data_IF_000712258756
#
_entry.id   IF_000712258756
#
_cell.length_a   1.000
_cell.length_b   1.000
_cell.length_c   1.000
_cell.angle_alpha   90.00
_cell.angle_beta   90.00
_cell.angle_gamma   90.00
#
_symmetry.space_group_name_H-M   'P 1'
#
loop_
_entity.id
_entity.type
_entity.pdbx_description
1 polymer ?
#
# COMPACT_ATOMS: atom_id res chain seq x y z
N UNK A 1 -28.70 0.22 20.92
CA UNK A 1 -28.36 -1.20 20.76
C UNK A 1 -27.46 -1.47 21.98
N UNK A 2 -27.88 -1.63 23.58
CA UNK A 2 -26.84 -2.73 24.07
C UNK A 2 -25.89 -3.36 23.34
N UNK A 3 -24.67 -3.37 23.74
CA UNK A 3 -23.53 -4.77 23.11
C UNK A 3 -23.34 -5.53 23.91
N UNK A 4 -23.91 -6.69 22.90
CA UNK A 4 -23.82 -8.35 23.14
C UNK A 4 -22.88 -8.33 23.97
N UNK A 5 -23.27 -8.94 25.14
CA UNK A 5 -21.84 -9.35 26.50
C UNK A 5 -20.61 -10.47 25.26
N UNK A 6 -19.39 -9.86 25.48
CA UNK A 6 -18.62 -10.09 25.18
C UNK A 6 -17.92 -11.61 25.78
N UNK A 7 -18.53 -12.40 24.97
CA UNK A 7 -17.40 -13.82 26.06
C UNK A 7 -15.79 -13.93 26.06
N UNK A 8 -15.60 -14.82 26.82
CA UNK A 8 -14.39 -14.90 27.22
C UNK A 8 -13.24 -15.22 25.71
N UNK A 9 -14.39 -15.95 25.04
CA UNK A 9 -13.71 -16.02 23.94
C UNK A 9 -13.03 -14.56 22.32
N UNK A 10 -13.55 -13.86 22.95
CA UNK A 10 -13.90 -12.05 22.17
C UNK A 10 -12.82 -11.86 23.27
N UNK A 11 -12.37 -11.72 24.47
CA UNK A 11 -11.46 -11.27 25.37
C UNK A 11 -10.04 -11.72 25.15
N UNK A 12 -9.90 -13.16 24.71
CA UNK A 12 -8.81 -13.97 24.30
C UNK A 12 -8.70 -13.36 23.08
N UNK A 13 -9.35 -13.07 22.04
CA UNK A 13 -9.33 -12.76 20.49
C UNK A 13 -8.75 -11.10 20.82
N UNK A 14 -9.22 -10.53 21.48
CA UNK A 14 -8.50 -9.02 21.56
C UNK A 14 -6.96 -8.72 21.96
N UNK A 15 -6.73 -10.07 23.02
CA UNK A 15 -5.47 -10.03 24.00
C UNK A 15 -4.38 -10.54 22.38
N UNK A 16 -4.50 -11.52 21.90
CA UNK A 16 -3.99 -12.01 20.93
C UNK A 16 -3.88 -10.83 19.90
N UNK A 17 -4.76 -9.91 19.61
CA UNK A 17 -4.73 -9.24 18.47
C UNK A 17 -4.24 -7.99 19.09
N UNK A 18 -3.54 -7.52 20.36
CA UNK A 18 -3.33 -6.09 21.04
C UNK A 18 -1.65 -6.67 21.35
N UNK A 19 -1.27 -8.33 21.31
CA UNK A 19 -0.25 -8.58 21.65
C UNK A 19 0.45 -8.26 19.90
N UNK A 20 -0.49 -8.92 18.58
CA UNK A 20 -0.11 -8.37 17.53
C UNK A 20 0.40 -7.27 17.15
N UNK A 21 -0.44 -6.30 17.70
CA UNK A 21 -0.21 -5.09 17.21
C UNK A 21 1.20 -4.81 17.76
N UNK A 22 1.15 -4.53 19.23
CA UNK A 22 2.70 -4.34 19.30
C UNK A 22 3.75 -5.25 18.76
N UNK A 23 3.99 -6.45 18.50
CA UNK A 23 4.74 -7.39 17.42
C UNK A 23 4.87 -6.60 16.38
N UNK A 24 3.83 -6.11 15.71
CA UNK A 24 3.96 -5.35 13.91
C UNK A 24 4.64 -3.93 14.11
N UNK A 25 4.35 -3.46 15.01
CA UNK A 25 5.00 -2.08 15.51
C UNK A 25 4.16 -1.01 15.53
N UNK A 26 4.08 -0.66 16.89
CA UNK A 26 2.68 0.20 16.94
C UNK A 26 3.00 1.67 16.16
N UNK A 27 2.01 2.45 15.75
CA UNK A 27 3.13 3.52 14.94
C UNK A 27 3.94 4.78 16.53
N UNK A 28 3.27 4.56 17.76
CA UNK A 28 3.63 4.87 18.01
C UNK A 28 5.03 4.50 19.21
N UNK A 29 5.80 2.90 18.47
CA UNK A 29 6.54 2.48 19.27
C UNK A 29 7.98 3.09 18.16
N UNK A 30 9.23 3.22 18.22
CA UNK A 30 10.52 3.17 17.16
C UNK A 30 10.47 1.91 16.68
N UNK A 31 9.80 0.95 16.54
CA UNK A 31 9.89 -0.43 16.19
C UNK A 31 9.29 -0.41 15.00
N UNK A 32 9.62 -1.07 13.63
CA UNK A 32 8.93 -1.52 13.24
C UNK A 32 8.90 -3.32 12.54
N UNK A 33 7.94 -3.97 13.23
CA UNK A 33 7.95 -5.23 12.95
C UNK A 33 7.32 -5.94 12.00
N UNK A 34 6.70 -6.81 11.50
CA UNK A 34 6.50 -7.62 10.40
C UNK A 34 4.99 -7.24 9.90
N UNK A 35 5.25 -6.43 8.98
CA UNK A 35 3.44 -5.76 8.50
C UNK A 35 2.91 -6.92 8.22
N UNK A 36 3.14 -7.96 7.88
CA UNK A 36 2.11 -9.26 7.50
C UNK A 36 1.65 -9.84 8.68
N UNK A 37 0.51 -9.82 9.13
CA UNK A 37 -0.26 -10.13 10.35
C UNK A 37 -1.33 -11.39 9.96
N UNK A 38 -0.86 -12.79 10.76
CA UNK A 38 -2.12 -13.42 10.29
C UNK A 38 -2.69 -14.19 11.36
N UNK A 39 -3.89 -14.21 11.83
CA UNK A 39 -5.15 -14.69 12.41
C UNK A 39 -5.72 -15.53 12.00
N UNK A 40 -5.70 -16.59 13.04
CA UNK A 40 -6.05 -18.32 12.37
C UNK A 40 -7.41 -18.32 13.73
N UNK A 41 -8.57 -18.53 13.05
CA UNK A 41 -9.55 -19.36 13.12
C UNK A 41 -10.10 -20.60 13.15
N UNK A 42 -10.37 -20.98 14.63
CA UNK A 42 -9.96 -22.71 14.83
C UNK A 42 -11.59 -23.55 15.14
N UNK A 43 -12.25 -24.45 14.80
CA UNK A 43 -13.04 -24.94 15.11
C UNK A 43 -12.54 -26.42 15.79
N UNK A 44 -13.09 -27.17 16.89
CA UNK A 44 -12.63 -28.46 17.02
C UNK A 44 -12.82 -28.48 18.56
N UNK A 45 -12.98 -29.54 19.45
CA UNK A 45 -12.51 -29.83 20.22
C UNK A 45 -10.85 -29.58 21.13
N UNK A 46 -10.45 -29.28 22.33
CA UNK A 46 -9.69 -29.27 22.84
C UNK A 46 -7.78 -30.17 22.17
N UNK A 47 -8.38 -31.31 21.77
CA UNK A 47 -7.61 -32.74 21.18
C UNK A 47 -7.85 -32.60 20.07
N UNK A 48 -8.40 -31.50 19.07
CA UNK A 48 -8.40 -32.20 17.79
C UNK A 48 -8.61 -30.00 16.77
N UNK A 49 -7.84 -28.89 17.62
CA UNK A 49 -7.66 -28.12 16.77
C UNK A 49 -7.30 -27.82 15.39
N UNK A 50 -7.99 -27.56 14.39
CA UNK A 50 -8.15 -27.50 13.16
C UNK A 50 -8.28 -26.19 12.72
N UNK A 51 -7.49 -25.18 12.55
CA UNK A 51 -7.82 -24.06 11.39
C UNK A 51 -8.38 -23.88 10.73
N UNK A 52 -9.69 -23.02 10.66
CA UNK A 52 -10.77 -23.13 9.74
C UNK A 52 -10.32 -21.88 9.01
N UNK A 53 -10.35 -20.67 9.19
CA UNK A 53 -9.94 -19.90 8.71
C UNK A 53 -8.49 -19.07 8.68
N UNK A 54 -7.73 -19.03 7.97
CA UNK A 54 -6.25 -18.13 8.10
C UNK A 54 -6.59 -16.69 7.60
N UNK A 55 -6.20 -16.11 8.26
CA UNK A 55 -6.02 -14.37 7.36
C UNK A 55 -4.77 -13.62 7.65
N UNK A 56 -4.46 -13.40 6.62
CA UNK A 56 -3.51 -12.21 7.00
C UNK A 56 -3.72 -10.94 5.92
N UNK A 57 -2.47 -9.61 6.38
CA UNK A 57 -2.23 -8.39 5.68
C UNK A 57 -1.36 -8.19 5.32
N UNK A 58 -1.13 -7.47 4.31
CA UNK A 58 0.25 -6.73 4.27
C UNK A 58 0.59 -6.78 2.85
N UNK A 59 1.80 -8.22 2.68
CA UNK A 59 2.41 -8.00 1.46
C UNK A 59 1.72 -8.71 -0.18
N UNK A 60 1.86 -8.41 -1.01
CA UNK A 60 0.87 -8.52 -2.44
C UNK A 60 1.60 -9.99 -2.76
N UNK A 61 3.08 -10.50 -1.86
CA UNK A 61 3.24 -11.71 -2.15
C UNK A 61 2.13 -13.03 -1.70
N UNK A 62 1.09 -13.00 -0.66
CA UNK A 62 0.60 -12.98 -0.02
C UNK A 62 -0.39 -13.90 -0.86
N UNK A 63 -0.69 -13.44 -2.37
CA UNK A 63 -1.47 -13.48 -3.20
C UNK A 63 -1.03 -15.21 -3.56
N UNK A 64 0.43 -15.83 -3.55
CA UNK A 64 0.61 -16.71 -3.69
C UNK A 64 0.45 -17.70 -2.68
N UNK A 65 0.72 -17.14 -1.50
CA UNK A 65 -0.06 -18.23 -0.16
C UNK A 65 -1.22 -18.36 -0.31
N UNK A 66 -2.42 -17.29 -0.82
CA UNK A 66 -3.56 -17.47 -1.14
C UNK A 66 -3.52 -19.12 -1.66
N UNK A 67 -2.87 -19.44 -3.56
CA UNK A 67 -3.19 -19.98 -4.22
C UNK A 67 -2.34 -21.40 -3.67
N UNK A 68 -1.73 -21.49 -2.85
CA UNK A 68 -0.91 -22.31 -2.64
C UNK A 68 -1.55 -22.85 -1.06
N UNK A 69 -2.60 -22.53 -0.92
CA UNK A 69 -3.96 -22.93 0.30
C UNK A 69 -2.89 -22.64 2.20
N UNK A 70 -2.04 -22.18 1.87
CA UNK A 70 -1.12 -21.94 3.27
C UNK A 70 -2.17 -20.59 3.95
N UNK A 71 -2.68 -19.56 3.38
CA UNK A 71 -3.83 -19.01 3.86
C UNK A 71 -5.73 -19.34 2.79
N UNK A 72 -6.85 -18.81 3.85
CA UNK A 72 -8.17 -18.65 3.18
C UNK A 72 -8.10 -17.40 2.39
N UNK A 73 -7.65 -16.36 3.25
CA UNK A 73 -8.28 -15.25 3.17
C UNK A 73 -6.55 -14.03 3.54
N UNK A 74 -6.48 -12.44 2.39
CA UNK A 74 -5.63 -11.97 2.74
C UNK A 74 -6.16 -10.77 2.52
N UNK A 75 -6.15 -9.55 3.13
CA UNK A 75 -6.11 -8.60 2.75
C UNK A 75 -4.57 -7.38 2.31
N UNK A 76 -5.34 -6.89 0.72
CA UNK A 76 -3.81 -5.87 0.02
C UNK A 76 -4.31 -4.93 -0.29
N UNK A 77 -3.23 -3.96 0.07
CA UNK A 77 -3.23 -2.34 -0.29
C UNK A 77 -2.22 -2.13 -1.58
N UNK A 78 -2.57 -1.46 -2.46
CA UNK A 78 -3.96 -0.97 -2.94
C UNK A 78 -4.55 -2.22 -3.78
N UNK A 79 -5.73 -1.90 -3.96
CA UNK A 79 -6.50 -2.95 -4.79
C UNK A 79 -5.78 -3.06 -6.63
N UNK A 80 -4.93 -2.32 -6.59
CA UNK A 80 -4.20 -2.27 -8.44
C UNK A 80 -3.37 -3.35 -8.18
N UNK A 81 -2.72 -3.92 -7.15
CA UNK A 81 -1.68 -4.86 -6.79
C UNK A 81 -2.65 -6.52 -7.33
N UNK A 82 -3.80 -6.56 -6.65
CA UNK A 82 -4.60 -7.95 -7.06
C UNK A 82 -5.39 -7.48 -8.06
N UNK A 83 -5.17 -6.76 -9.13
CA UNK A 83 -5.42 -6.85 -10.28
C UNK A 83 -4.54 -7.34 -11.18
N UNK A 84 -2.98 -6.63 -10.55
CA UNK A 84 -1.85 -7.78 -11.18
C UNK A 84 -1.85 -9.14 -10.66
N UNK A 85 -2.11 -9.58 -9.78
CA UNK A 85 -2.03 -10.45 -9.00
C UNK A 85 -3.07 -11.19 -10.53
N UNK A 86 -4.61 -10.80 -10.09
CA UNK A 86 -5.62 -11.38 -11.37
C UNK A 86 -5.46 -11.57 -12.78
N UNK A 87 -4.58 -10.38 -13.02
CA UNK A 87 -4.14 -10.55 -15.04
C UNK A 87 -2.89 -11.32 -15.35
N UNK A 88 -2.11 -11.65 -13.90
CA UNK A 88 -0.90 -12.30 -14.75
C UNK A 88 0.38 -10.81 -15.31
N UNK A 89 0.20 -10.01 -14.65
CA UNK A 89 1.14 -8.78 -15.06
C UNK A 89 1.85 -8.35 -13.83
N UNK A 90 2.80 -7.41 -13.98
CA UNK A 90 4.02 -6.63 -13.26
C UNK A 90 4.59 -7.68 -12.45
N UNK A 91 3.93 -8.03 -10.70
CA UNK A 91 4.85 -9.01 -10.03
C UNK A 91 4.36 -10.39 -10.21
N UNK A 92 3.52 -10.09 -10.98
CA UNK A 92 2.83 -12.15 -11.58
C UNK A 92 2.86 -12.30 -12.03
N UNK A 93 3.55 -13.25 -13.10
CA UNK A 93 4.29 -13.99 -13.84
C UNK A 93 2.77 -14.52 -14.79
N UNK A 94 2.09 -14.96 -13.95
CA UNK A 94 0.65 -15.34 -14.43
C UNK A 94 -0.45 -14.99 -13.92
N UNK A 95 -1.71 -15.07 -14.15
CA UNK A 95 -2.45 -15.25 -13.47
C UNK A 95 -2.84 -15.91 -12.52
N UNK A 96 -3.37 -15.42 -11.03
CA UNK A 96 -4.11 -16.34 -10.19
C UNK A 96 -5.51 -16.26 -10.08
N UNK A 97 -5.55 -17.47 -9.68
CA UNK A 97 -7.32 -17.81 -9.49
C UNK A 97 -7.50 -17.61 -8.17
N UNK A 98 -7.90 -16.17 -7.87
CA UNK A 98 -7.82 -15.17 -7.03
C UNK A 98 -9.62 -14.53 -7.41
N UNK A 99 -10.49 -14.15 -6.00
CA UNK A 99 -11.49 -13.97 -5.75
C UNK A 99 -11.71 -12.44 -4.62
N UNK A 100 -12.44 -11.70 -5.07
CA UNK A 100 -12.75 -11.07 -4.07
C UNK A 100 -13.94 -11.34 -2.71
N UNK A 101 -14.01 -11.10 -1.69
CA UNK A 101 -15.23 -11.25 -1.09
C UNK A 101 -15.39 -9.93 -0.60
N UNK A 102 -14.54 -9.13 -0.47
CA UNK A 102 -14.90 -7.27 0.29
C UNK A 102 -13.86 -6.36 -0.01
N UNK A 103 -14.13 -5.19 -0.40
CA UNK A 103 -13.76 -4.32 -0.05
C UNK A 103 -13.51 -2.93 0.85
N UNK A 104 -12.89 -3.02 1.75
CA UNK A 104 -12.61 -2.04 2.96
C UNK A 104 -12.16 -0.66 2.43
N UNK A 105 -13.39 0.22 2.46
CA UNK A 105 -13.08 1.43 1.75
C UNK A 105 -12.32 2.37 2.01
N UNK A 106 -11.01 2.61 1.58
CA UNK A 106 -10.25 4.06 1.88
C UNK A 106 -9.95 4.51 0.59
N UNK A 107 -10.07 5.79 0.90
CA UNK A 107 -9.46 7.11 -0.28
C UNK A 107 -8.00 7.46 -0.36
N UNK A 108 -6.93 6.68 -1.09
CA UNK A 108 -5.71 7.49 -1.10
C UNK A 108 -4.79 7.29 -1.98
N UNK A 109 -4.22 8.09 -2.44
CA UNK A 109 -2.91 8.20 -3.64
C UNK A 109 -2.07 8.60 -3.81
N UNK A 110 -1.28 8.07 -4.64
CA UNK A 110 0.24 8.09 -4.72
C UNK A 110 0.41 9.00 -5.59
N UNK A 111 1.25 9.86 -5.50
CA UNK A 111 2.26 10.65 -5.78
C UNK A 111 3.89 11.02 -6.07
N UNK A 112 3.50 11.86 -7.06
CA UNK A 112 5.44 11.79 -7.39
C UNK A 112 5.77 13.34 -7.14
N UNK A 113 6.49 14.13 -6.09
CA UNK A 113 6.82 15.62 -5.87
C UNK A 113 8.13 15.21 -6.00
N UNK A 114 8.72 16.89 -7.00
CA UNK A 114 9.72 16.91 -7.25
C UNK A 114 10.02 18.70 -6.89
N UNK A 115 10.57 19.03 -6.10
CA UNK A 115 11.30 20.45 -5.70
C UNK A 115 11.92 21.25 -7.05
N UNK A 116 10.90 22.57 -6.87
CA UNK A 116 10.66 23.29 -7.65
C UNK A 116 12.45 24.33 -8.39
N UNK A 117 13.36 23.81 -6.68
CA UNK A 117 14.76 24.12 -7.35
C UNK A 117 15.62 23.45 -8.14
N UNK A 118 14.86 21.91 -8.67
CA UNK A 118 15.61 20.82 -9.67
C UNK A 118 15.53 21.32 -10.52
N UNK A 119 14.73 22.36 -11.36
CA UNK A 119 14.49 22.64 -12.43
C UNK A 119 13.68 21.63 -13.38
N UNK A 120 13.30 20.37 -12.72
CA UNK A 120 12.61 19.11 -13.61
C UNK A 120 11.32 19.73 -13.29
N UNK A 121 11.16 19.06 -14.51
CA UNK A 121 9.29 19.12 -15.27
C UNK A 121 8.86 18.13 -15.23
N UNK A 122 9.43 16.74 -15.67
CA UNK A 122 8.92 15.80 -15.59
C UNK A 122 9.75 14.49 -14.98
N UNK A 123 9.30 13.23 -15.30
CA UNK A 123 10.23 12.29 -14.65
C UNK A 123 11.00 11.73 -15.79
N UNK A 124 10.54 12.18 -17.02
CA UNK A 124 11.67 11.92 -18.32
C UNK A 124 13.18 12.38 -18.11
N UNK A 125 12.90 13.60 -17.65
CA UNK A 125 13.99 14.88 -17.44
C UNK A 125 14.98 13.89 -16.19
N UNK A 126 14.60 13.49 -15.41
CA UNK A 126 15.55 12.79 -14.63
C UNK A 126 16.91 11.85 -15.25
N UNK A 127 16.00 10.49 -16.44
CA UNK A 127 17.01 9.97 -17.09
C UNK A 127 17.92 10.83 -18.09
N UNK A 128 16.93 11.62 -18.80
CA UNK A 128 17.42 12.58 -20.14
C UNK A 128 18.86 13.74 -19.47
N UNK A 129 18.99 13.99 -17.99
CA UNK A 129 19.65 14.62 -17.64
C UNK A 129 20.36 13.62 -16.77
N UNK A 130 20.61 12.29 -16.46
CA UNK A 130 21.26 11.38 -15.44
C UNK A 130 21.14 12.08 -14.14
N UNK A 131 20.16 12.68 -13.57
CA UNK A 131 19.81 14.05 -12.76
C UNK A 131 20.11 13.31 -10.83
N UNK A 132 21.21 13.80 -10.09
CA UNK A 132 21.36 13.10 -9.02
C UNK A 132 20.41 13.06 -8.28
N UNK A 133 19.09 12.86 -8.21
CA UNK A 133 18.00 12.82 -7.51
C UNK A 133 18.58 12.65 -6.00
N UNK A 134 18.20 13.32 -4.98
CA UNK A 134 17.43 12.76 -3.99
C UNK A 134 16.47 12.92 -2.86
N UNK A 135 16.07 11.34 -3.46
CA UNK A 135 14.66 10.82 -3.34
C UNK A 135 14.41 10.00 -2.03
N UNK A 136 13.37 10.51 -1.23
CA UNK A 136 12.36 10.20 -0.02
C UNK A 136 11.55 8.87 -0.42
N UNK A 137 11.65 7.78 -0.41
CA UNK A 137 11.00 6.28 -0.38
C UNK A 137 10.54 5.64 0.64
N UNK A 138 9.93 4.52 0.62
CA UNK A 138 9.78 3.86 1.74
C UNK A 138 11.07 2.76 1.73
N UNK A 139 11.58 2.61 3.61
CA UNK A 139 12.62 1.40 3.38
C UNK A 139 12.59 -0.10 3.14
N UNK A 140 10.83 -0.42 3.01
CA UNK A 140 10.80 -1.70 3.31
C UNK A 140 10.51 -2.01 1.50
N UNK A 141 11.70 -2.78 0.77
CA UNK A 141 11.99 -2.60 -0.50
C UNK A 141 10.75 -3.47 -1.19
N UNK A 142 9.93 -4.52 -0.20
CA UNK A 142 8.52 -5.66 -0.52
C UNK A 142 7.02 -4.44 -0.63
N UNK A 143 7.77 -3.82 0.08
CA UNK A 143 6.06 -2.43 0.55
C UNK A 143 5.44 -2.02 -0.99
N UNK A 144 4.20 -2.37 -0.97
CA UNK A 144 3.25 -1.66 -2.24
C UNK A 144 3.86 -0.51 -3.28
N UNK A 145 4.06 0.65 -2.03
CA UNK A 145 4.82 1.69 -3.01
C UNK A 145 5.92 1.69 -3.77
N UNK A 146 6.91 1.28 -3.19
CA UNK A 146 8.16 0.27 -3.78
C UNK A 146 7.93 -0.25 -5.42
N UNK A 147 6.93 -1.32 -4.90
CA UNK A 147 6.76 -1.87 -6.37
C UNK A 147 6.13 -0.69 -7.50
N UNK A 148 5.13 -0.03 -6.85
CA UNK A 148 4.42 1.50 -7.68
C UNK A 148 6.02 1.98 -8.01
N UNK A 149 6.74 2.46 -7.03
CA UNK A 149 8.03 3.32 -7.74
C UNK A 149 9.03 2.75 -8.70
N UNK A 150 9.24 1.33 -8.99
CA UNK A 150 10.16 0.45 -9.47
C UNK A 150 9.51 0.12 -11.20
N UNK A 151 7.98 0.13 -10.85
CA UNK A 151 7.27 0.25 -12.08
C UNK A 151 6.66 1.49 -12.87
N UNK A 152 6.70 2.59 -11.83
CA UNK A 152 6.83 3.86 -12.87
C UNK A 152 8.15 4.18 -13.40
N UNK A 153 9.39 3.70 -12.81
CA UNK A 153 10.83 4.53 -12.84
C UNK A 153 10.95 3.47 -14.24
N UNK A 154 10.48 1.91 -14.20
CA UNK A 154 10.79 1.33 -15.41
C UNK A 154 9.98 2.03 -16.42
N UNK A 155 8.56 2.28 -16.69
CA UNK A 155 8.31 3.24 -17.81
C UNK A 155 8.81 4.11 -18.42
N UNK A 156 10.13 4.45 -17.57
CA UNK A 156 10.62 5.72 -18.43
C UNK A 156 12.14 4.99 -18.44
N UNK A 157 12.61 3.81 -18.75
CA UNK A 157 13.44 2.79 -18.82
C UNK A 157 14.65 3.32 -17.64
N UNK A 158 14.40 3.61 -16.74
CA UNK A 158 15.80 3.79 -15.48
C UNK A 158 15.31 2.93 -14.34
N UNK A 159 16.06 2.44 -13.17
CA UNK A 159 15.56 2.10 -12.13
C UNK A 159 16.02 3.05 -10.99
N UNK A 160 15.82 2.54 -9.58
CA UNK A 160 16.83 3.01 -9.03
C UNK A 160 18.58 3.06 -8.64
N UNK A 161 18.66 1.79 -9.18
CA UNK A 161 20.12 1.93 -9.10
C UNK A 161 21.00 2.86 -10.47
N UNK A 162 19.93 3.26 -11.19
CA UNK A 162 20.33 4.02 -12.38
C UNK A 162 20.36 5.44 -11.48
N UNK A 163 19.31 5.90 -10.78
CA UNK A 163 19.51 7.36 -9.96
C UNK A 163 20.66 7.56 -9.21
N UNK A 164 21.05 6.38 -8.67
CA UNK A 164 22.25 5.96 -7.23
C UNK A 164 23.81 6.31 -8.06
N UNK A 165 23.83 5.63 -9.57
CA UNK A 165 25.01 5.66 -10.46
C UNK A 165 25.29 7.02 -10.80
N UNK A 166 23.97 7.89 -11.03
CA UNK A 166 24.39 8.98 -11.40
C UNK A 166 24.22 9.89 -10.17
N UNK A 167 24.77 9.92 -8.67
CA UNK A 167 25.03 10.52 -8.07
C UNK A 167 24.26 10.66 -7.34
N UNK A 168 22.49 9.88 -7.12
CA UNK A 168 21.63 10.33 -6.38
C UNK A 168 21.45 9.76 -5.24
N UNK A 169 20.81 9.73 -4.31
CA UNK A 169 20.71 9.46 -3.22
C UNK A 169 19.31 9.23 -2.77
N UNK A 170 18.82 7.86 -1.32
CA UNK A 170 17.74 7.62 -0.90
C UNK A 170 17.68 8.50 0.39
N UNK A 171 16.61 8.96 0.75
CA UNK A 171 16.16 9.05 2.03
C UNK A 171 14.59 7.78 2.62
N UNK A 172 15.40 7.14 3.41
CA UNK A 172 14.17 5.87 3.27
C UNK A 172 13.52 6.23 4.29
N UNK A 173 12.37 5.49 4.43
CA UNK A 173 11.26 5.86 5.71
C UNK A 173 9.93 4.99 5.77
N UNK A 174 9.88 4.73 7.03
CA UNK A 174 9.41 3.51 7.40
C UNK A 174 7.76 3.51 7.44
N UNK A 175 7.10 4.94 7.28
CA UNK A 175 5.75 5.36 7.22
C UNK A 175 5.59 6.47 5.99
N UNK A 176 4.44 7.34 5.59
CA UNK A 176 4.32 8.27 4.99
C UNK A 176 4.51 9.51 6.15
N UNK A 177 3.80 9.31 7.38
CA UNK A 177 3.95 10.36 8.19
C UNK A 177 5.39 10.37 9.06
N UNK A 178 6.18 9.17 8.62
CA UNK A 178 7.78 9.22 9.38
C UNK A 178 8.24 10.99 9.47
N UNK A 179 8.69 10.94 10.75
CA UNK A 179 9.23 12.46 11.22
C UNK A 179 11.06 12.57 10.47
N UNK A 180 11.53 11.58 9.99
CA UNK A 180 12.59 11.81 9.19
C UNK A 180 12.90 12.06 7.80
N UNK A 181 11.15 12.01 7.11
CA UNK A 181 10.95 12.46 6.15
C UNK A 181 10.22 14.28 5.96
N UNK A 182 9.96 14.61 7.23
CA UNK A 182 9.44 15.75 7.45
C UNK A 182 10.54 16.92 7.87
N UNK A 183 11.00 16.30 8.37
CA UNK A 183 12.68 17.05 8.71
C UNK A 183 13.54 17.30 7.54
N UNK A 184 13.70 15.74 6.50
CA UNK A 184 14.50 16.20 5.36
C UNK A 184 13.77 17.11 4.13
N UNK A 185 12.30 17.38 3.93
CA UNK A 185 12.02 18.28 3.61
C UNK A 185 11.99 19.85 3.62
N UNK A 186 11.90 20.05 5.21
CA UNK A 186 11.99 21.12 5.48
C UNK A 186 13.43 21.59 5.28
N UNK A 187 14.60 20.83 6.03
CA UNK A 187 15.91 21.00 5.59
C UNK A 187 16.01 20.82 4.42
N UNK A 188 15.74 20.96 3.42
CA UNK A 188 15.97 20.79 1.75
C UNK A 188 17.07 19.72 1.84
N UNK A 189 17.14 18.56 2.21
CA UNK A 189 18.07 17.13 1.92
C UNK A 189 17.27 16.44 1.03
N UNK A 190 16.12 16.52 0.83
CA UNK A 190 15.58 15.63 -0.20
C UNK A 190 15.14 16.59 -1.72
N UNK A 191 14.86 15.63 -2.53
CA UNK A 191 14.61 16.57 -3.83
C UNK A 191 13.56 16.05 -4.24
N UNK A 192 13.16 15.50 -4.56
CA UNK A 192 11.71 14.49 -4.31
C UNK A 192 11.05 13.49 -3.23
N UNK A 193 9.91 13.37 -3.59
CA UNK A 193 8.97 12.22 -2.62
C UNK A 193 8.19 11.59 -3.37
N UNK A 194 7.88 10.16 -3.50
CA UNK A 194 7.61 9.25 -4.23
C UNK A 194 6.62 8.62 -3.06
N UNK A 195 4.99 8.70 -2.68
CA UNK A 195 4.59 7.83 -1.65
C UNK A 195 3.22 8.43 -1.69
N UNK A 196 2.22 7.37 -0.73
CA UNK A 196 0.91 7.55 -0.81
C UNK A 196 0.70 8.41 0.75
N UNK A 197 -0.51 8.25 1.61
CA UNK A 197 -0.68 8.46 2.80
C UNK A 197 -0.86 10.10 2.78
N UNK A 198 -0.95 11.06 2.00
CA UNK A 198 -1.09 12.60 1.51
C UNK A 198 -1.70 13.13 2.62
N UNK A 199 -2.28 13.09 3.46
CA UNK A 199 -2.68 13.49 4.66
C UNK A 199 -1.80 14.06 5.90
N UNK A 200 -0.59 13.05 5.32
CA UNK A 200 0.29 13.00 7.02
C UNK A 200 1.36 14.00 6.51
N UNK A 201 1.37 14.49 5.32
CA UNK A 201 2.79 14.92 4.85
C UNK A 201 2.58 16.21 3.66
N UNK A 202 1.68 15.86 2.66
CA UNK A 202 1.67 16.48 1.40
C UNK A 202 1.40 17.64 1.38
N UNK A 203 0.58 18.69 2.35
CA UNK A 203 0.90 20.18 2.91
C UNK A 203 1.95 20.52 2.72
N UNK A 204 2.80 19.91 4.20
CA UNK A 204 3.54 20.73 4.19
C UNK A 204 4.89 19.84 3.32
N UNK A 205 4.50 19.21 2.37
CA UNK A 205 5.75 18.96 1.27
C UNK A 205 5.47 20.00 -0.03
N UNK A 206 4.37 20.61 -0.20
CA UNK A 206 4.01 21.79 -1.35
C UNK A 206 4.19 23.06 -0.70
N UNK A 207 4.52 23.14 1.00
CA UNK A 207 4.60 24.61 1.69
C UNK A 207 6.17 24.50 1.48
N UNK A 208 7.39 23.66 1.28
CA UNK A 208 8.76 23.76 1.09
C UNK A 208 8.92 23.56 -0.41
N UNK A 209 8.26 23.80 -1.00
CA UNK A 209 8.14 24.24 -2.62
C UNK A 209 8.32 22.67 -3.65
N UNK A 210 8.02 21.66 -2.98
CA UNK A 210 8.06 20.06 -3.45
C UNK A 210 6.85 20.76 -4.41
N UNK A 211 6.27 20.32 -5.27
CA UNK A 211 5.17 20.40 -6.58
C UNK A 211 4.91 18.70 -6.74
N UNK A 212 4.16 18.67 -7.28
CA UNK A 212 3.35 17.30 -8.07
C UNK A 212 3.97 17.44 -9.51
N UNK A 213 4.61 16.48 -9.95
CA UNK A 213 4.62 16.16 -11.07
C UNK A 213 3.67 15.09 -11.83
N UNK A 214 2.63 15.35 -12.87
CA UNK A 214 2.10 14.10 -13.49
C UNK A 214 2.90 13.56 -14.30
N UNK A 215 2.78 12.13 -14.29
CA UNK A 215 3.41 11.29 -15.62
C UNK A 215 2.85 11.50 -17.05
N UNK A 216 3.70 11.27 -17.65
CA UNK A 216 3.63 11.43 -18.80
C UNK A 216 2.50 10.11 -19.61
N UNK A 217 1.76 10.39 -20.39
CA UNK A 217 0.77 9.87 -20.84
C UNK A 217 0.99 8.33 -21.33
N UNK A 218 2.11 8.06 -21.93
CA UNK A 218 3.24 6.43 -21.82
C UNK A 218 3.64 6.19 -21.01
N UNK A 219 3.92 6.61 -19.78
CA UNK A 219 3.84 6.28 -18.36
C UNK A 219 2.57 5.80 -17.69
N UNK A 220 1.26 6.75 -17.65
CA UNK A 220 0.33 6.19 -17.37
C UNK A 220 -0.43 5.34 -17.96
N UNK A 221 -0.34 4.83 -19.06
CA UNK A 221 -0.76 3.63 -20.73
C UNK A 221 -0.13 2.33 -19.61
N UNK A 222 1.49 2.38 -19.11
CA UNK A 222 2.35 1.42 -18.84
C UNK A 222 1.54 0.75 -17.95
N UNK A 223 1.89 1.81 -16.62
CA UNK A 223 1.03 1.80 -15.36
C UNK A 223 -0.63 0.74 -15.16
N UNK A 224 -1.60 1.55 -16.02
CA UNK A 224 -2.82 1.12 -16.52
C UNK A 224 -3.19 -0.91 -17.20
N UNK A 225 -2.07 -0.46 -18.19
CA UNK A 225 -1.69 -1.91 -18.40
C UNK A 225 -1.59 -3.18 -17.66
N UNK A 226 -0.50 -2.77 -16.61
CA UNK A 226 -0.07 -3.52 -15.35
C UNK A 226 -1.57 -3.72 -14.51
N UNK A 227 -2.15 -2.67 -14.29
CA UNK A 227 -3.47 -3.02 -13.56
C UNK A 227 -3.84 -1.60 -12.55
N UNK A 228 -2.68 -0.57 -12.38
CA UNK A 228 -3.09 0.39 -11.67
C UNK A 228 -4.25 1.40 -12.41
N UNK A 229 -4.27 2.33 -11.74
CA UNK A 229 -5.85 3.28 -12.06
C UNK A 229 -5.15 4.62 -11.56
N UNK A 230 -5.54 5.27 -12.78
CA UNK A 230 -5.89 7.33 -12.11
C UNK A 230 -6.82 7.78 -11.60
N UNK A 231 -6.58 8.72 -10.74
CA UNK A 231 -7.44 9.23 -10.19
C UNK A 231 -6.74 10.92 -10.02
N UNK A 232 -7.90 11.63 -10.17
CA UNK A 232 -7.77 13.15 -10.50
C UNK A 232 -8.25 13.91 -8.78
N UNK A 233 -7.05 14.39 -7.87
CA UNK A 233 -7.31 15.22 -6.49
C UNK A 233 -7.59 16.51 -7.65
N UNK A 234 -8.61 17.36 -6.73
CA UNK A 234 -9.46 18.25 -6.90
C UNK A 234 -9.01 19.39 -5.79
N UNK A 235 -8.72 20.39 -6.37
CA UNK A 235 -8.40 21.48 -5.56
C UNK A 235 -9.13 21.67 -4.31
N UNK A 236 -8.47 22.03 -2.99
CA UNK A 236 -9.50 22.19 -1.55
C UNK A 236 -9.38 21.15 -0.84
N UNK A 237 -8.95 19.87 -1.49
CA UNK A 237 -9.00 19.10 -0.95
C UNK A 237 -7.33 19.28 0.05
N UNK A 238 -6.27 19.24 -0.24
CA UNK A 238 -5.42 19.57 -0.05
C UNK A 238 -5.66 21.29 0.17
N UNK A 239 -4.88 21.76 1.38
CA UNK A 239 -4.56 23.61 1.93
C UNK A 239 -4.13 23.87 0.26
N UNK A 240 -2.76 23.38 0.40
CA UNK A 240 -1.99 23.99 -0.67
C UNK A 240 -1.45 23.49 -2.39
N UNK A 241 -2.50 22.37 -2.56
CA UNK A 241 -3.20 22.12 -3.88
C UNK A 241 -3.72 22.78 -4.06
N UNK A 242 -3.52 24.29 -5.55
CA UNK A 242 -4.09 24.74 -6.12
C UNK A 242 -5.14 24.64 -7.53
N UNK A 243 -4.63 23.45 -7.89
CA UNK A 243 -5.17 22.66 -9.38
C UNK A 243 -5.12 21.32 -9.16
N UNK A 244 -6.10 20.46 -10.44
CA UNK A 244 -6.22 19.46 -10.58
C UNK A 244 -4.96 18.76 -10.73
N UNK A 245 -4.55 17.67 -9.91
CA UNK A 245 -3.63 16.75 -9.91
C UNK A 245 -3.84 15.69 -10.66
N UNK A 246 -3.63 15.20 -11.22
CA UNK A 246 -3.51 13.71 -11.98
C UNK A 246 -2.16 12.42 -11.45
N UNK A 247 -3.14 11.46 -10.65
CA UNK A 247 -1.88 10.72 -9.72
C UNK A 247 -2.51 9.47 -10.25
N UNK A 248 -1.56 8.41 -9.61
CA UNK A 248 -2.05 7.08 -9.45
C UNK A 248 -3.04 6.65 -8.51
N UNK A 249 -4.79 6.28 -8.42
CA UNK A 249 -5.04 5.57 -7.66
C UNK A 249 -4.46 4.62 -6.74
N UNK A 250 -4.61 4.76 -5.51
CA UNK A 250 -3.99 4.01 -4.27
C UNK A 250 -5.18 3.30 -3.30
N UNK A 251 -6.12 3.76 -3.89
CA UNK A 251 -7.58 3.46 -2.92
C UNK A 251 -7.25 1.68 -2.76
N UNK A 252 -8.36 1.44 -1.58
CA UNK A 252 -9.46 0.12 -1.46
C UNK A 252 -8.20 -0.97 -0.53
N UNK A 253 -8.98 -1.41 -0.17
CA UNK A 253 -8.82 -2.59 0.57
C UNK A 253 -9.11 -3.81 0.54
N UNK A 254 -8.89 -4.23 -0.41
CA UNK A 254 -9.81 -5.43 -0.97
C UNK A 254 -9.16 -6.91 0.06
N UNK A 255 -10.01 -7.51 0.44
CA UNK A 255 -9.93 -8.91 1.45
C UNK A 255 -10.40 -9.75 0.32
N UNK A 256 -9.50 -10.68 -0.21
CA UNK A 256 -9.64 -11.81 -1.40
C UNK A 256 -8.73 -13.12 -0.62
N UNK A 257 -9.53 -13.91 -1.65
CA UNK A 257 -9.04 -15.41 -1.45
C UNK A 257 -9.15 -16.00 -2.62
N UNK A 258 -8.74 -17.39 -2.69
CA UNK A 258 -8.79 -18.23 -4.43
C UNK A 258 -9.87 -18.65 -4.51
N UNK A 259 -9.91 -18.85 -5.71
CA UNK A 259 -11.34 -19.59 -6.70
C UNK A 259 -11.81 -20.41 -6.45
N UNK A 260 -11.03 -20.99 -5.62
CA UNK A 260 -11.81 -22.55 -5.12
C UNK A 260 -12.08 -22.86 -3.24
N UNK A 261 -11.84 -21.46 -2.94
CA UNK A 261 -12.47 -21.21 -1.37
C UNK A 261 -14.17 -22.04 -1.38
N UNK A 262 -14.33 -22.71 -0.47
CA UNK A 262 -15.84 -23.14 -0.82
C UNK A 262 -16.98 -21.75 -0.34
N UNK A 263 -17.92 -22.21 -1.04
CA UNK A 263 -19.21 -20.95 -0.99
C UNK A 263 -19.62 -20.43 0.29
N UNK A 264 -19.60 -21.97 0.97
CA UNK A 264 -20.15 -21.69 2.42
C UNK A 264 -18.94 -20.95 3.31
N UNK A 265 -17.85 -21.00 3.01
CA UNK A 265 -16.82 -20.25 4.22
C UNK A 265 -16.63 -19.23 3.62
N UNK A 266 -17.08 -18.47 2.46
CA UNK A 266 -17.15 -17.36 1.43
C UNK A 266 -18.32 -16.70 2.50
N UNK A 267 -19.48 -17.40 2.39
CA UNK A 267 -20.86 -17.06 2.73
C UNK A 267 -20.84 -16.48 4.23
N UNK A 268 -20.32 -17.20 5.08
CA UNK A 268 -19.99 -17.15 6.31
C UNK A 268 -19.39 -15.96 7.01
N UNK A 269 -18.09 -15.62 6.28
CA UNK A 269 -17.43 -14.35 5.75
C UNK A 269 -18.27 -13.30 5.78
N UNK A 270 -18.71 -13.16 4.39
CA UNK A 270 -19.80 -11.99 4.66
C UNK A 270 -21.07 -11.64 4.96
N UNK A 271 -21.37 -12.55 5.72
CA UNK A 271 -22.76 -13.33 6.95
C UNK A 271 -21.82 -12.35 7.90
N UNK A 272 -20.64 -12.47 8.27
CA UNK A 272 -19.72 -11.72 9.51
C UNK A 272 -19.22 -10.56 9.36
N UNK A 273 -18.88 -10.49 8.12
CA UNK A 273 -18.53 -8.67 7.82
C UNK A 273 -19.92 -7.75 8.00
N UNK A 274 -21.23 -8.67 7.71
CA UNK A 274 -22.14 -7.94 7.38
C UNK A 274 -23.06 -7.38 8.83
N UNK A 275 -22.47 -8.67 9.42
CA UNK A 275 -23.50 -8.44 10.83
C UNK A 275 -22.47 -7.15 11.98
N UNK A 276 -21.41 -7.18 11.37
CA UNK A 276 -20.32 -6.53 12.28
C UNK A 276 -19.94 -5.24 11.67
N UNK A 277 -20.73 -4.65 10.34
CA UNK A 277 -20.39 -3.85 9.58
C UNK A 277 -20.36 -2.21 10.40
N UNK A 278 -20.86 -1.96 11.60
CA UNK A 278 -21.08 -0.75 12.20
C UNK A 278 -19.44 -1.06 13.18
N UNK A 279 -19.21 -1.82 13.64
CA UNK A 279 -17.99 -1.88 14.39
C UNK A 279 -16.54 -2.23 13.77
N UNK A 280 -16.49 -2.30 12.38
CA UNK A 280 -15.49 -1.89 11.13
C UNK A 280 -15.33 -0.72 10.40
#
# INVERSE_FOLDING_TARGET
MEPLPRGANFQRAKMLWEIGLHIAGDPNTPYYGPRDMCISVGSGSNETFRPWLRMSTGSPILAHAICRNELEMAMINPSGLLTQAYRGTGLFPEPLPIRIIAVYPSLDHFVYLIHSRTGLKSLAEIKEKKFPLRLSIREDATHSTRVLVDQTLAAYGMTLKDIESWGGSFQLNGGPGDQRRLDAMSAGTVDAVFDEGLPLWFDEALSTGLRPITLDDFAFKYLLDLGWRKYTIKPGRFKNLKENHTCIDYSGWPLYTRASLPDDDAYKVCEALSARRDEI
#
